data_IF_310281994459
#
_entry.id   IF_310281994459
#
_cell.length_a   1.000
_cell.length_b   1.000
_cell.length_c   1.000
_cell.angle_alpha   90.00
_cell.angle_beta   90.00
_cell.angle_gamma   90.00
#
_symmetry.space_group_name_H-M   'P 1'
#
loop_
_entity.id
_entity.type
_entity.pdbx_description
1 polymer ?
#
# COMPACT_ATOMS: atom_id res chain seq x y z
N UNK A 1 -11.52 -12.34 10.94
CA UNK A 1 -11.11 -10.72 10.43
C UNK A 1 -11.18 -10.23 9.02
N UNK A 2 -10.39 -9.31 8.36
CA UNK A 2 -10.47 -8.91 7.23
C UNK A 2 -8.92 -9.59 6.52
N UNK A 3 -7.78 -10.16 7.85
CA UNK A 3 -6.29 -10.08 7.63
C UNK A 3 -6.75 -11.57 7.29
N UNK A 4 -7.35 -11.96 7.88
CA UNK A 4 -7.91 -14.19 8.34
C UNK A 4 -8.23 -14.18 6.86
N UNK A 5 -9.15 -13.27 6.52
CA UNK A 5 -9.95 -13.50 4.96
C UNK A 5 -9.59 -13.24 4.10
N UNK A 6 -8.15 -12.56 3.97
CA UNK A 6 -7.20 -12.29 2.81
C UNK A 6 -6.02 -13.48 2.63
N UNK A 7 -5.40 -14.17 4.04
CA UNK A 7 -4.72 -15.35 3.89
C UNK A 7 -5.32 -16.68 3.05
N UNK A 8 -6.90 -16.66 3.82
CA UNK A 8 -8.06 -17.71 3.54
C UNK A 8 -7.97 -17.64 1.67
N UNK A 9 -8.31 -16.04 1.08
CA UNK A 9 -8.12 -15.81 -0.23
C UNK A 9 -6.92 -15.86 -1.03
N UNK A 10 -6.12 -15.65 -0.41
CA UNK A 10 -4.82 -16.03 -0.93
C UNK A 10 -4.21 -17.52 -1.29
N UNK A 11 -4.85 -18.83 -0.17
CA UNK A 11 -4.70 -19.94 -0.59
C UNK A 11 -5.76 -20.07 -1.50
N UNK A 12 -6.40 -20.02 -1.51
CA UNK A 12 -7.74 -20.49 -2.73
C UNK A 12 -7.14 -19.47 -4.22
N UNK A 13 -6.10 -18.44 -4.33
CA UNK A 13 -6.56 -17.84 -5.42
C UNK A 13 -6.23 -18.89 -7.13
N UNK A 14 -6.95 -18.67 -7.57
CA UNK A 14 -7.18 -19.77 -8.63
C UNK A 14 -5.90 -19.80 -9.34
N UNK A 15 -5.78 -20.79 -10.05
CA UNK A 15 -4.35 -21.02 -10.99
C UNK A 15 -4.06 -19.97 -12.49
N UNK A 16 -5.30 -19.52 -12.65
CA UNK A 16 -5.36 -18.85 -13.88
C UNK A 16 -4.42 -17.14 -13.43
N UNK A 17 -4.28 -17.10 -12.25
CA UNK A 17 -3.39 -16.35 -11.69
C UNK A 17 -2.33 -16.93 -10.73
N UNK A 18 -1.29 -17.49 -11.51
CA UNK A 18 -0.62 -18.33 -10.96
C UNK A 18 0.74 -18.07 -10.59
N UNK A 19 1.04 -16.44 -10.78
CA UNK A 19 1.68 -15.92 -10.25
C UNK A 19 1.90 -14.56 -9.36
N UNK A 20 1.23 -14.89 -8.62
CA UNK A 20 0.55 -13.36 -8.37
C UNK A 20 1.41 -12.44 -8.25
N UNK A 21 2.54 -12.51 -7.08
CA UNK A 21 3.18 -11.51 -6.82
C UNK A 21 4.18 -11.21 -8.10
N UNK A 22 4.44 -12.15 -8.89
CA UNK A 22 5.37 -11.39 -10.61
C UNK A 22 4.16 -11.02 -11.17
N UNK A 23 3.01 -11.29 -11.32
CA UNK A 23 1.73 -9.85 -12.15
C UNK A 23 1.87 -8.59 -11.32
N UNK A 24 1.67 -9.10 -10.10
CA UNK A 24 1.98 -7.79 -9.70
C UNK A 24 2.85 -6.50 -9.34
N UNK A 25 4.10 -7.49 -9.54
CA UNK A 25 5.83 -6.53 -9.55
C UNK A 25 5.62 -6.33 -10.94
N UNK A 26 5.19 -7.00 -12.06
CA UNK A 26 5.14 -6.39 -13.41
C UNK A 26 4.18 -5.43 -13.78
N UNK A 27 3.25 -5.31 -13.23
CA UNK A 27 2.19 -4.63 -12.85
C UNK A 27 2.36 -2.89 -12.20
N UNK A 28 3.44 -3.27 -11.49
CA UNK A 28 3.38 -2.24 -10.60
C UNK A 28 2.76 -1.61 -9.82
N UNK A 29 2.09 -2.87 -9.52
CA UNK A 29 1.11 -2.84 -8.36
C UNK A 29 1.42 -3.77 -7.11
N UNK A 30 1.01 -3.56 -5.69
CA UNK A 30 1.20 -4.52 -4.98
C UNK A 30 -0.37 -4.27 -3.85
N UNK A 31 -0.17 -5.09 -2.92
CA UNK A 31 -1.13 -5.49 -1.53
C UNK A 31 -0.32 -5.09 -0.76
N UNK A 32 -0.76 -3.81 -0.14
CA UNK A 32 -0.37 -3.45 1.62
C UNK A 32 -1.47 -3.18 2.45
N UNK A 33 -1.30 -4.22 3.58
CA UNK A 33 -2.16 -4.42 4.53
C UNK A 33 -1.98 -4.06 5.79
N UNK A 34 -2.19 -2.80 6.16
CA UNK A 34 -1.85 -2.60 8.15
C UNK A 34 -1.99 -3.61 8.97
N UNK A 35 -2.14 -3.41 10.01
CA UNK A 35 -2.46 -4.40 11.18
C UNK A 35 -3.71 -4.20 11.60
N UNK A 36 -4.34 -2.46 11.38
CA UNK A 36 -5.24 -2.16 11.98
C UNK A 36 -6.03 -1.16 11.30
N UNK A 37 -7.35 -0.66 10.79
CA UNK A 37 -8.25 0.13 9.86
C UNK A 37 -7.99 1.75 10.93
N UNK A 38 -7.25 2.37 11.34
CA UNK A 38 -7.38 3.48 12.52
C UNK A 38 -7.11 4.69 11.71
N UNK A 39 -7.91 5.91 11.50
CA UNK A 39 -7.25 7.40 11.52
C UNK A 39 -6.40 7.84 11.88
N UNK A 40 -5.36 8.07 10.95
CA UNK A 40 -4.34 8.71 10.94
C UNK A 40 -3.00 7.64 11.47
N UNK A 41 -3.16 6.51 10.62
CA UNK A 41 -2.30 5.78 11.05
C UNK A 41 -1.74 4.99 9.73
N UNK A 42 -0.66 5.15 9.29
CA UNK A 42 -0.06 4.28 8.87
C UNK A 42 1.50 4.00 8.40
N UNK A 43 1.96 2.82 8.29
CA UNK A 43 3.05 2.15 9.01
C UNK A 43 4.65 2.54 7.09
N UNK A 44 5.17 2.09 7.20
CA UNK A 44 6.26 1.63 6.07
C UNK A 44 5.88 0.59 4.98
N UNK A 45 4.95 -0.21 4.99
CA UNK A 45 4.24 -1.23 4.64
C UNK A 45 3.41 0.12 3.86
N UNK A 46 3.33 0.98 3.46
CA UNK A 46 2.78 1.90 2.76
C UNK A 46 3.86 2.67 1.92
N UNK A 47 4.53 3.47 3.10
CA UNK A 47 5.97 4.39 2.71
C UNK A 47 6.44 3.27 1.88
N UNK A 48 6.84 2.25 1.67
CA UNK A 48 7.41 1.38 0.79
C UNK A 48 7.18 0.85 -0.66
N UNK A 49 5.74 1.06 -0.96
CA UNK A 49 5.19 0.80 -1.80
C UNK A 49 5.39 2.64 -2.80
N UNK A 50 5.42 3.45 -1.98
CA UNK A 50 5.39 4.89 -2.92
C UNK A 50 6.99 4.62 -3.13
N UNK A 51 7.81 4.33 -1.98
CA UNK A 51 9.69 4.54 -2.44
C UNK A 51 9.77 3.72 -3.75
N UNK A 52 9.27 2.45 -4.19
CA UNK A 52 9.25 1.97 -4.81
C UNK A 52 8.52 2.13 -6.05
N UNK A 53 7.63 3.50 -6.02
CA UNK A 53 6.92 3.51 -7.47
C UNK A 53 5.98 2.61 -7.34
N UNK A 54 5.57 2.02 -6.41
CA UNK A 54 4.26 1.26 -7.06
C UNK A 54 3.16 1.50 -6.05
N UNK A 55 2.14 1.13 -6.88
CA UNK A 55 0.92 1.43 -6.68
C UNK A 55 0.32 0.73 -5.69
N UNK A 56 0.27 1.00 -4.48
CA UNK A 56 -0.57 -0.05 -3.29
C UNK A 56 -2.08 -0.68 -3.67
N UNK A 57 -2.52 -1.53 -3.87
CA UNK A 57 -3.96 -1.93 -3.37
C UNK A 57 -3.80 -2.03 -1.12
N UNK A 58 -4.79 -0.74 -1.06
CA UNK A 58 -4.45 -0.57 0.55
C UNK A 58 -5.58 -0.77 0.98
N UNK A 59 -5.16 -1.65 2.36
CA UNK A 59 -6.34 -1.68 3.47
C UNK A 59 -5.37 -0.97 4.63
N UNK A 60 -6.16 -0.28 5.38
CA UNK A 60 -5.61 0.60 6.67
C UNK A 60 -6.19 1.75 6.81
N UNK A 61 -5.58 2.97 6.85
CA UNK A 61 -5.95 4.01 7.28
C UNK A 61 -7.31 4.49 6.69
N UNK A 62 -8.18 4.77 7.25
CA UNK A 62 -9.28 5.03 6.53
C UNK A 62 -9.35 6.25 6.10
N UNK A 63 -8.54 7.49 6.51
CA UNK A 63 -8.25 8.69 5.78
C UNK A 63 -6.83 9.19 5.82
N UNK A 64 -6.47 8.08 4.63
CA UNK A 64 -5.56 7.92 3.83
C UNK A 64 -4.89 8.96 2.99
N UNK A 65 -6.17 9.73 2.69
CA UNK A 65 -6.35 10.93 1.34
C UNK A 65 -5.92 12.19 2.03
N UNK A 66 -6.15 12.46 3.18
CA UNK A 66 -5.37 13.55 4.07
C UNK A 66 -4.15 13.61 3.31
N UNK A 67 -2.96 12.76 3.77
CA UNK A 67 -1.73 12.66 3.62
C UNK A 67 -1.05 12.48 2.09
N UNK A 68 -1.99 11.37 1.66
CA UNK A 68 -1.31 11.12 0.06
C UNK A 68 -2.44 11.21 -1.13
N UNK A 69 -1.59 11.76 -2.26
CA UNK A 69 -3.16 11.34 -3.59
C UNK A 69 -3.41 9.99 -3.86
N UNK A 70 -4.79 9.85 -3.40
CA UNK A 70 -5.53 8.89 -3.90
C UNK A 70 -5.56 8.50 -5.38
N UNK A 71 -5.21 9.23 -5.91
CA UNK A 71 -5.60 8.76 -7.25
C UNK A 71 -3.96 7.97 -7.62
N UNK A 72 -3.05 7.38 -6.76
CA UNK A 72 -2.35 6.35 -6.31
C UNK A 72 -1.97 5.46 -5.82
N UNK A 73 -3.33 5.77 -5.29
CA UNK A 73 -3.65 4.89 -4.38
C UNK A 73 -4.93 3.75 -4.60
N UNK A 74 -5.02 2.45 -4.44
CA UNK A 74 -5.72 1.55 -5.17
C UNK A 74 -6.91 1.56 -3.45
N UNK A 75 -7.70 2.10 -2.94
CA UNK A 75 -8.46 1.94 -1.60
C UNK A 75 -9.05 1.01 -1.51
N UNK A 76 -8.98 -0.02 -0.62
CA UNK A 76 -10.29 -1.32 -0.10
C UNK A 76 -10.72 -1.30 1.01
N UNK A 77 -12.02 -1.72 1.64
CA UNK A 77 -12.07 -2.13 2.92
C UNK A 77 -13.00 -3.76 2.88
N UNK A 78 -13.35 -4.27 2.06
CA UNK A 78 -13.25 -5.74 1.50
C UNK A 78 -12.41 -6.30 0.90
N UNK A 79 -12.46 -8.06 1.07
CA UNK A 79 -11.91 -8.76 0.50
C UNK A 79 -12.84 -8.58 -1.15
N UNK A 80 -14.06 -8.54 -1.11
CA UNK A 80 -14.43 -8.48 -2.49
C UNK A 80 -14.06 -7.33 -2.89
N UNK A 81 -14.29 -6.38 -2.40
CA UNK A 81 -13.43 -5.26 -3.35
C UNK A 81 -12.32 -4.87 -3.43
N UNK A 82 -11.26 -5.98 -3.19
CA UNK A 82 -9.94 -6.15 -3.40
C UNK A 82 -9.86 -7.37 -4.49
N UNK A 83 -10.56 -7.78 -4.61
CA UNK A 83 -10.55 -8.69 -5.94
C UNK A 83 -11.30 -8.70 -6.72
N UNK A 84 -12.43 -7.66 -6.84
CA UNK A 84 -12.33 -6.60 -8.03
C UNK A 84 -11.35 -5.50 -8.65
N UNK A 85 -10.83 -5.17 -7.59
CA UNK A 85 -9.41 -4.02 -8.36
C UNK A 85 -8.44 -5.27 -8.88
N UNK A 86 -7.92 -6.08 -8.48
CA UNK A 86 -6.77 -6.79 -8.75
C UNK A 86 -7.31 -7.36 -10.32
N UNK A 87 -8.76 -8.09 -10.21
CA UNK A 87 -9.21 -8.13 -11.93
C UNK A 87 -9.26 -6.88 -12.62
N UNK A 88 -8.64 -5.81 -12.21
CA UNK A 88 -8.99 -4.55 -13.00
C UNK A 88 -7.74 -3.88 -13.39
N UNK A 89 -6.46 -4.64 -13.02
CA UNK A 89 -5.56 -3.91 -13.44
C UNK A 89 -4.83 -4.47 -14.27
N UNK A 90 -4.10 -3.00 -14.80
CA UNK A 90 -4.23 -3.34 -16.25
C UNK A 90 -2.46 -2.29 -16.11
N UNK A 91 -1.31 -2.87 -17.52
CA UNK A 91 -0.38 -1.35 -16.94
C UNK A 91 -0.88 -0.13 -17.78
N UNK A 92 -1.69 -0.34 -18.68
CA UNK A 92 -2.36 1.45 -18.91
C UNK A 92 -2.64 1.86 -17.76
N UNK A 93 -3.31 1.10 -16.78
CA UNK A 93 -4.09 1.83 -15.78
C UNK A 93 -3.02 2.26 -14.40
N UNK A 94 -1.85 1.55 -14.69
CA UNK A 94 -0.75 2.11 -14.01
C UNK A 94 0.11 3.53 -14.73
N UNK A 95 0.08 3.79 -15.96
CA UNK A 95 0.71 4.11 -16.93
C UNK A 95 -0.55 5.92 -16.48
N UNK A 96 -1.82 5.49 -16.91
CA UNK A 96 -2.74 6.56 -16.25
C UNK A 96 -2.74 7.08 -14.66
N UNK A 97 -1.70 6.71 -14.13
CA UNK A 97 -1.88 7.19 -12.80
C UNK A 97 0.08 7.06 -12.30
N UNK A 98 0.54 8.02 -13.65
CA UNK A 98 1.85 8.37 -13.43
C UNK A 98 2.36 9.24 -12.97
N UNK A 99 1.83 10.45 -12.91
CA UNK A 99 1.40 11.76 -12.15
C UNK A 99 1.38 11.69 -10.42
N UNK A 100 0.40 10.56 -10.16
CA UNK A 100 -0.10 10.35 -8.67
C UNK A 100 1.11 9.44 -8.12
N UNK A 101 1.62 8.78 -8.60
CA UNK A 101 2.60 7.48 -8.50
C UNK A 101 4.17 8.81 -8.17
N UNK A 102 4.59 9.81 -8.71
CA UNK A 102 5.35 10.53 -8.48
C UNK A 102 4.90 11.74 -7.14
N UNK A 103 3.52 11.95 -7.22
CA UNK A 103 3.65 12.80 -6.42
C UNK A 103 3.65 12.11 -5.00
N UNK A 104 2.89 10.68 -4.87
CA UNK A 104 3.62 10.04 -3.68
C UNK A 104 4.72 9.77 -3.44
N UNK A 105 5.31 9.33 -4.34
CA UNK A 105 6.89 8.98 -4.12
C UNK A 105 7.80 10.28 -3.18
N UNK A 106 7.25 11.52 -3.30
CA UNK A 106 7.98 12.90 -3.31
C UNK A 106 7.17 12.76 -2.09
N UNK A 107 5.87 12.76 -1.36
CA UNK A 107 5.43 12.73 0.15
C UNK A 107 5.73 11.87 0.52
N UNK A 108 6.01 10.38 0.46
CA UNK A 108 6.46 9.37 1.40
C UNK A 108 8.24 9.26 1.98
N UNK A 109 8.53 9.93 0.80
CA UNK A 109 9.90 10.68 1.07
C UNK A 109 9.36 10.97 2.63
N UNK A 110 9.18 12.83 3.07
CA UNK A 110 9.11 13.37 3.65
C UNK A 110 8.70 12.52 5.19
N UNK A 111 8.19 12.01 4.79
CA UNK A 111 7.26 10.89 6.10
C UNK A 111 8.12 9.91 6.64
N UNK A 112 8.67 8.97 5.49
CA UNK A 112 10.33 8.29 5.90
C UNK A 112 11.15 9.32 6.74
N UNK A 113 11.75 10.42 6.32
CA UNK A 113 12.29 10.94 6.84
C UNK A 113 12.15 11.44 8.13
N UNK A 114 10.61 11.76 8.69
CA UNK A 114 10.16 12.37 9.82
C UNK A 114 10.33 11.40 11.04
N UNK A 115 9.51 9.48 10.05
CA UNK A 115 9.53 8.39 10.71
C UNK A 115 11.42 7.97 11.51
N UNK A 116 12.58 8.38 10.52
CA UNK A 116 13.34 8.10 10.95
C UNK A 116 14.34 8.60 12.57
N UNK A 117 13.75 10.01 12.14
CA UNK A 117 13.69 10.88 13.51
C UNK A 117 13.46 10.95 14.30
N UNK A 118 12.08 10.52 14.62
CA UNK A 118 11.31 10.40 15.64
C UNK A 118 11.94 9.05 16.53
N UNK A 119 12.48 7.73 15.39
CA UNK A 119 12.81 6.72 16.10
C UNK A 119 14.30 7.08 16.57
N UNK A 120 14.45 7.68 16.07
CA UNK A 120 16.23 8.12 16.45
C UNK A 120 15.96 9.26 17.72
N UNK A 121 14.78 9.91 18.12
CA UNK A 121 15.19 10.39 19.14
C UNK A 121 14.79 9.88 20.43
N UNK A 122 13.53 8.88 19.96
CA UNK A 122 13.03 7.91 21.16
C UNK A 122 14.44 6.88 21.32
N UNK A 123 14.97 6.55 20.48
CA UNK A 123 16.37 5.93 20.90
C UNK A 123 17.40 6.67 21.67
N UNK A 124 17.61 7.61 21.59
CA UNK A 124 18.71 8.70 22.21
C UNK A 124 18.41 8.96 23.65
N UNK A 125 16.22 9.16 23.86
CA UNK A 125 15.58 9.64 24.85
C UNK A 125 15.81 8.55 26.28
N UNK A 126 15.81 7.27 25.15
CA UNK A 126 16.01 5.48 25.85
C UNK A 126 17.49 5.47 26.32
N UNK A 127 18.62 5.72 25.91
CA UNK A 127 19.67 5.80 26.70
C UNK A 127 20.27 6.17 27.14
N UNK A 128 19.39 7.16 27.89
CA UNK A 128 20.09 8.05 28.75
C UNK A 128 19.34 7.40 30.11
#
# INVERSE_FOLDING_TARGET
DEINDFEVWKKRTPPSIPNKNVALENAKFTISLENSEINNYFSEKLLDCFETKTIPLYWGCPNVGTYFNMDGILHFHTIEEMETLINSLTPELYDAKLEAVEDNYLRGKKYHHATDRVAEEIRNFISK
#
